data_IF_382669419984
#
_entry.id   IF_382669419984
#
_cell.length_a   1.000
_cell.length_b   1.000
_cell.length_c   1.000
_cell.angle_alpha   90.00
_cell.angle_beta   90.00
_cell.angle_gamma   90.00
#
_symmetry.space_group_name_H-M   'P 1'
#
loop_
_entity.id
_entity.type
_entity.pdbx_description
1 polymer ?
#
# COMPACT_ATOMS: atom_id res chain seq x y z
N UNK A 1 42.09 -32.88 35.56
CA UNK A 1 42.49 -32.48 34.30
C UNK A 1 40.96 -31.85 33.51
N UNK A 2 40.67 -30.87 34.05
CA UNK A 2 39.29 -29.72 33.79
C UNK A 2 39.20 -29.42 32.26
N UNK A 3 38.66 -30.06 31.64
CA UNK A 3 38.13 -29.47 30.06
C UNK A 3 37.06 -28.30 30.60
N UNK A 4 37.67 -27.25 29.91
CA UNK A 4 35.98 -25.62 29.93
C UNK A 4 36.02 -26.16 28.38
N UNK A 5 34.17 -26.23 28.65
CA UNK A 5 33.65 -25.88 27.32
C UNK A 5 33.52 -24.23 26.81
N UNK A 6 34.24 -23.75 25.64
CA UNK A 6 33.69 -23.32 24.90
C UNK A 6 32.72 -23.12 24.64
N UNK A 7 31.59 -22.05 24.82
CA UNK A 7 30.49 -22.25 24.36
C UNK A 7 30.88 -20.80 23.24
N UNK A 8 30.68 -21.30 21.37
CA UNK A 8 30.85 -20.36 20.79
C UNK A 8 29.56 -19.97 20.44
N UNK A 9 28.97 -18.62 20.71
CA UNK A 9 28.44 -17.63 20.12
C UNK A 9 28.03 -17.68 18.54
N UNK A 10 26.83 -18.76 18.16
CA UNK A 10 26.40 -18.78 16.82
C UNK A 10 26.15 -17.41 16.20
N UNK A 11 26.61 -16.49 15.95
CA UNK A 11 26.17 -15.27 15.36
C UNK A 11 25.32 -15.27 14.18
N UNK A 12 23.69 -15.18 13.84
CA UNK A 12 23.25 -15.55 12.91
C UNK A 12 23.68 -13.87 11.93
N UNK A 13 24.20 -13.97 11.08
CA UNK A 13 24.53 -13.11 10.13
C UNK A 13 23.00 -13.52 9.12
N UNK A 14 22.37 -12.18 9.92
CA UNK A 14 21.43 -11.48 8.97
C UNK A 14 22.00 -10.61 7.28
N UNK A 15 22.28 -11.49 6.37
CA UNK A 15 22.86 -11.20 5.34
C UNK A 15 21.64 -9.97 4.58
N UNK A 16 21.89 -8.78 5.05
CA UNK A 16 21.18 -7.49 4.81
C UNK A 16 21.51 -7.56 3.16
N UNK A 17 20.76 -7.07 2.85
CA UNK A 17 20.35 -7.02 0.78
C UNK A 17 21.22 -5.61 1.00
N UNK A 18 22.58 -5.68 0.83
CA UNK A 18 23.39 -4.39 0.83
C UNK A 18 23.19 -4.15 -1.26
N UNK A 19 22.65 -3.39 -1.29
CA UNK A 19 22.49 -2.06 -2.45
C UNK A 19 23.50 -1.20 -2.19
N UNK A 20 24.38 -1.37 -3.46
CA UNK A 20 25.08 -0.81 -3.37
C UNK A 20 25.65 1.09 -3.80
N UNK A 21 24.07 1.56 -4.04
CA UNK A 21 23.87 3.06 -3.86
C UNK A 21 22.61 3.27 -3.86
N UNK A 22 21.88 4.41 -4.19
CA UNK A 22 20.64 4.82 -4.18
C UNK A 22 19.99 4.33 -5.10
N UNK A 23 18.95 3.29 -5.07
CA UNK A 23 17.67 2.47 -6.07
C UNK A 23 16.48 3.51 -6.01
N UNK A 24 16.70 4.40 -5.51
CA UNK A 24 15.39 5.51 -5.71
C UNK A 24 15.96 6.41 -6.46
N UNK A 25 14.71 7.32 -7.60
CA UNK A 25 14.69 8.54 -8.22
C UNK A 25 13.26 8.74 -7.74
N UNK A 26 13.43 9.97 -6.61
CA UNK A 26 12.59 10.87 -5.93
C UNK A 26 12.08 12.29 -7.14
N UNK A 27 11.06 12.41 -7.48
CA UNK A 27 10.35 13.27 -7.62
C UNK A 27 9.03 14.25 -6.81
N UNK A 28 9.54 15.78 -6.72
CA UNK A 28 8.84 16.37 -6.13
C UNK A 28 7.63 16.66 -6.92
N UNK A 29 6.34 16.73 -6.73
CA UNK A 29 5.21 16.80 -7.26
C UNK A 29 5.10 18.39 -7.55
N UNK A 30 5.60 19.08 -6.46
CA UNK A 30 5.55 20.70 -5.91
C UNK A 30 4.04 20.54 -5.23
N UNK A 31 3.55 21.86 -5.62
CA UNK A 31 2.27 22.50 -4.95
C UNK A 31 1.41 23.61 -5.91
N UNK A 32 0.20 23.33 -5.73
CA UNK A 32 -0.36 24.75 -6.29
C UNK A 32 0.01 25.97 -5.99
N UNK A 33 0.67 26.40 -5.56
CA UNK A 33 1.23 27.70 -4.91
C UNK A 33 0.93 27.41 -3.43
N UNK A 34 0.96 27.28 -2.67
CA UNK A 34 0.94 26.50 -1.46
C UNK A 34 2.01 25.98 -0.54
N UNK A 35 1.89 25.83 0.30
CA UNK A 35 3.30 24.93 1.50
C UNK A 35 3.01 23.68 1.50
N UNK A 36 1.67 23.00 1.12
CA UNK A 36 1.93 21.26 1.46
C UNK A 36 0.60 20.74 0.47
N UNK A 37 1.66 19.72 -0.15
CA UNK A 37 0.56 18.57 -1.22
C UNK A 37 0.47 17.13 -0.46
N UNK A 38 -0.40 16.70 -0.72
CA UNK A 38 0.02 14.71 -0.77
C UNK A 38 -0.16 14.33 -1.92
N UNK A 39 -0.17 13.25 -2.49
CA UNK A 39 -0.43 12.26 -3.21
C UNK A 39 -1.06 10.68 -3.06
N UNK A 40 -2.40 10.72 -3.24
CA UNK A 40 -3.18 9.74 -2.86
C UNK A 40 -3.35 8.65 -3.53
N UNK A 41 -3.33 8.65 -5.17
CA UNK A 41 -3.63 7.79 -6.40
C UNK A 41 -2.53 8.06 -7.17
N UNK A 42 -1.88 6.87 -7.79
CA UNK A 42 -1.40 7.56 -9.01
C UNK A 42 -1.77 5.88 -10.15
N UNK A 43 -1.93 6.29 -11.50
CA UNK A 43 -2.13 5.40 -12.12
C UNK A 43 -1.42 4.99 -13.31
N UNK A 44 -1.39 4.09 -14.07
CA UNK A 44 -0.08 3.50 -15.12
C UNK A 44 0.42 4.39 -15.86
N UNK A 45 -0.10 5.69 -15.97
CA UNK A 45 1.10 6.20 -16.94
C UNK A 45 1.66 6.99 -15.97
N UNK A 46 1.73 7.43 -14.60
CA UNK A 46 2.91 7.84 -13.86
C UNK A 46 2.22 9.30 -13.49
N UNK A 47 0.28 9.33 -13.63
CA UNK A 47 0.02 10.56 -13.22
C UNK A 47 -0.54 10.44 -11.66
N UNK A 48 -0.42 11.19 -10.75
CA UNK A 48 -0.71 11.26 -9.53
C UNK A 48 -1.87 12.48 -9.47
N UNK A 49 -2.93 11.96 -8.45
CA UNK A 49 -4.03 12.35 -7.81
C UNK A 49 -4.05 13.07 -6.44
N UNK A 50 -4.27 13.89 -5.69
CA UNK A 50 -4.22 14.49 -4.14
C UNK A 50 -4.94 15.69 -3.79
N UNK A 51 -4.26 16.27 -2.89
CA UNK A 51 -4.48 17.27 -2.82
C UNK A 51 -3.63 18.15 -2.36
N UNK A 52 -3.42 20.04 -2.29
CA UNK A 52 -2.72 20.59 -2.20
C UNK A 52 -3.30 21.93 -1.77
N UNK A 53 -2.41 22.39 -0.81
CA UNK A 53 -3.09 24.34 -0.41
C UNK A 53 -2.63 24.89 -1.66
N UNK A 54 -3.35 25.68 -2.18
CA UNK A 54 -3.26 26.70 -3.01
C UNK A 54 -2.62 27.96 -2.32
N UNK A 55 -2.04 29.07 -3.60
CA UNK A 55 -1.88 30.35 -2.76
C UNK A 55 -2.28 31.25 -2.30
N UNK A 56 -4.01 31.06 -2.57
CA UNK A 56 -4.97 31.94 -1.38
C UNK A 56 -5.22 30.83 -0.06
N UNK A 57 -4.86 30.03 0.29
CA UNK A 57 -5.10 29.17 1.47
C UNK A 57 -5.95 28.48 1.57
N UNK A 58 -6.45 28.05 0.35
CA UNK A 58 -7.55 26.83 0.56
C UNK A 58 -6.91 25.66 0.17
N UNK A 59 -7.61 24.46 -0.33
CA UNK A 59 -7.56 23.13 -0.10
C UNK A 59 -7.68 22.90 -1.61
N UNK A 60 -6.60 22.50 -2.65
CA UNK A 60 -7.78 21.64 -3.83
C UNK A 60 -7.26 20.94 -4.33
N UNK A 61 -7.85 19.69 -4.53
CA UNK A 61 -7.89 18.69 -5.38
C UNK A 61 -6.83 18.73 -6.72
N UNK A 62 -6.03 18.15 -7.13
CA UNK A 62 -4.83 17.91 -7.98
C UNK A 62 -4.80 16.60 -8.88
N UNK A 63 -4.53 16.56 -10.30
CA UNK A 63 -3.65 15.51 -11.15
C UNK A 63 -2.53 16.12 -11.58
N UNK A 64 -1.78 15.28 -11.91
CA UNK A 64 -0.76 15.69 -12.59
C UNK A 64 0.57 14.87 -12.53
N UNK A 65 1.78 15.08 -12.63
CA UNK A 65 3.04 14.41 -13.01
C UNK A 65 4.16 15.55 -12.14
N UNK A 66 5.43 15.05 -12.44
CA UNK A 66 6.59 16.33 -11.64
C UNK A 66 6.51 17.41 -12.82
N UNK A 67 6.41 17.45 -13.84
CA UNK A 67 5.99 18.62 -14.64
C UNK A 67 5.26 19.23 -14.80
N UNK A 68 3.94 19.53 -13.59
CA UNK A 68 3.41 20.29 -13.43
C UNK A 68 1.78 19.65 -13.07
N UNK A 69 1.46 19.79 -11.39
CA UNK A 69 0.23 19.87 -11.28
C UNK A 69 -0.96 20.79 -12.01
N UNK A 70 -2.27 20.03 -12.17
CA UNK A 70 -3.38 20.43 -12.27
C UNK A 70 -4.61 20.58 -11.44
N UNK A 71 -4.64 21.90 -10.61
CA UNK A 71 -6.08 21.81 -9.64
C UNK A 71 -7.42 21.41 -10.74
N UNK A 72 -8.02 20.78 -9.83
CA UNK A 72 -9.65 20.16 -10.37
C UNK A 72 -10.20 21.04 -10.14
N UNK A 73 -11.08 21.76 -10.65
CA UNK A 73 -12.33 22.48 -10.42
C UNK A 73 -13.57 21.96 -10.15
N UNK A 74 -14.43 22.49 -9.18
CA UNK A 74 -15.08 22.18 -8.45
C UNK A 74 -16.27 23.01 -9.02
N UNK A 75 -17.65 22.27 -8.22
CA UNK A 75 -19.38 23.18 -8.97
C UNK A 75 -19.32 24.55 -8.00
N UNK A 76 -18.44 24.22 -7.17
CA UNK A 76 -18.48 25.55 -6.61
C UNK A 76 -17.47 26.49 -6.24
N UNK A 77 -16.92 27.68 -6.74
CA UNK A 77 -15.72 28.38 -6.83
C UNK A 77 -15.22 28.02 -5.13
N UNK A 78 -13.78 27.98 -5.02
CA UNK A 78 -13.65 28.09 -4.13
C UNK A 78 -13.70 27.32 -2.71
N UNK A 79 -14.41 26.22 -3.21
CA UNK A 79 -14.62 24.50 -2.17
C UNK A 79 -13.46 23.91 -2.31
N UNK A 80 -13.16 23.74 -0.99
CA UNK A 80 -12.09 22.89 -0.73
C UNK A 80 -12.25 21.44 -1.43
N UNK A 81 -11.35 20.84 -1.98
CA UNK A 81 -11.68 19.67 -2.62
C UNK A 81 -10.37 18.41 -2.65
N UNK A 82 -10.45 17.31 -2.43
CA UNK A 82 -9.24 16.02 -1.84
C UNK A 82 -9.65 15.06 -3.27
N UNK A 83 -8.60 14.60 -4.18
CA UNK A 83 -8.69 13.68 -5.40
C UNK A 83 -8.50 12.27 -4.21
N UNK A 84 -9.04 11.09 -4.08
CA UNK A 84 -8.50 9.93 -3.78
C UNK A 84 -7.89 8.92 -4.65
N UNK A 85 -8.72 8.83 -5.87
CA UNK A 85 -8.49 7.83 -7.52
C UNK A 85 -8.04 8.64 -8.37
N UNK A 86 -7.59 7.83 -9.33
CA UNK A 86 -7.10 8.42 -10.75
C UNK A 86 -7.49 7.30 -11.50
N UNK A 87 -7.79 6.86 -12.72
CA UNK A 87 -7.92 5.46 -13.75
C UNK A 87 -6.57 6.06 -14.99
N UNK A 88 -6.32 5.00 -15.69
CA UNK A 88 -5.26 5.32 -16.61
C UNK A 88 -6.26 6.43 -17.97
N UNK A 89 -7.18 6.50 -18.16
CA UNK A 89 -7.51 7.38 -18.91
C UNK A 89 -7.90 8.81 -18.36
N UNK A 90 -7.25 9.43 -16.92
CA UNK A 90 -6.99 10.25 -16.17
C UNK A 90 -8.68 10.72 -15.55
N UNK A 91 -9.38 10.19 -15.66
CA UNK A 91 -10.41 10.28 -14.59
C UNK A 91 -10.13 10.28 -13.25
N UNK A 92 -10.58 11.48 -12.41
CA UNK A 92 -10.22 11.67 -10.69
C UNK A 92 -11.32 11.33 -10.09
N UNK A 93 -11.38 10.61 -9.00
CA UNK A 93 -12.39 10.62 -7.83
C UNK A 93 -11.94 11.00 -6.69
N UNK A 94 -13.21 11.44 -5.73
CA UNK A 94 -12.85 12.17 -4.40
C UNK A 94 -13.92 12.74 -3.91
N UNK A 95 -13.40 14.04 -3.23
CA UNK A 95 -14.37 14.75 -2.29
C UNK A 95 -14.21 16.28 -2.41
N UNK A 96 -15.37 17.16 -2.59
CA UNK A 96 -15.57 18.73 -2.28
C UNK A 96 -16.32 18.95 -1.41
N UNK A 97 -16.19 19.82 -0.78
CA UNK A 97 -17.00 20.23 0.28
C UNK A 97 -17.99 22.01 0.38
N UNK A 98 -19.19 21.40 0.47
CA UNK A 98 -19.66 22.73 0.20
C UNK A 98 -20.68 23.44 1.57
N UNK A 99 -20.87 24.14 1.92
CA UNK A 99 -21.43 24.81 3.58
C UNK A 99 -20.90 23.64 4.75
N UNK A 100 -19.65 22.86 4.76
CA UNK A 100 -18.86 22.03 5.34
C UNK A 100 -19.54 20.60 4.83
N UNK A 101 -19.87 20.57 4.24
CA UNK A 101 -20.63 19.01 3.88
C UNK A 101 -20.24 18.09 2.51
N UNK A 102 -19.36 17.44 2.73
CA UNK A 102 -18.96 16.20 1.86
C UNK A 102 -19.50 16.13 0.67
N UNK A 103 -19.55 16.46 -0.99
CA UNK A 103 -19.98 15.74 -2.22
C UNK A 103 -19.33 14.69 -2.47
N UNK A 104 -19.39 13.37 -2.62
CA UNK A 104 -18.33 12.91 -3.42
C UNK A 104 -18.52 13.28 -5.26
N UNK A 105 -17.51 13.19 -5.68
CA UNK A 105 -16.93 14.31 -6.96
C UNK A 105 -16.14 12.86 -7.82
N UNK A 106 -16.62 13.14 -9.46
CA UNK A 106 -16.16 12.58 -10.81
C UNK A 106 -15.36 13.65 -11.45
N UNK A 107 -13.99 13.79 -11.62
CA UNK A 107 -13.98 14.79 -12.68
C UNK A 107 -13.25 14.17 -13.49
N UNK A 108 -13.65 14.48 -14.83
CA UNK A 108 -13.15 13.72 -16.45
C UNK A 108 -12.85 15.23 -16.91
N UNK A 109 -11.79 15.58 -17.27
CA UNK A 109 -10.96 16.95 -17.83
C UNK A 109 -11.71 18.16 -17.56
N UNK A 110 -12.79 18.89 -17.48
CA UNK A 110 -13.09 20.11 -17.44
C UNK A 110 -14.48 19.68 -16.66
N UNK A 111 -15.06 18.59 -16.39
CA UNK A 111 -16.34 18.64 -16.26
C UNK A 111 -16.45 17.58 -14.97
N UNK A 112 -17.38 18.23 -13.97
CA UNK A 112 -17.34 17.45 -13.01
C UNK A 112 -19.23 16.52 -12.50
N UNK A 113 -18.94 15.48 -12.41
CA UNK A 113 -20.10 14.92 -11.70
C UNK A 113 -20.45 14.59 -10.34
N UNK A 114 -21.48 14.85 -10.00
CA UNK A 114 -21.60 15.20 -8.61
C UNK A 114 -22.34 14.10 -8.23
N UNK A 115 -21.75 12.98 -6.93
CA UNK A 115 -22.38 11.33 -6.68
C UNK A 115 -23.36 12.29 -5.21
N UNK A 116 -23.52 13.18 -4.84
CA UNK A 116 -24.33 13.50 -3.74
C UNK A 116 -23.92 13.71 -2.42
N UNK A 117 -24.28 14.46 -1.73
CA UNK A 117 -24.16 14.83 -0.43
C UNK A 117 -23.88 13.75 0.45
N UNK A 118 -23.23 14.10 1.85
CA UNK A 118 -22.39 13.18 2.50
C UNK A 118 -21.49 11.98 1.99
N UNK A 119 -21.47 11.91 0.81
CA UNK A 119 -20.91 10.99 0.10
C UNK A 119 -19.03 11.20 -0.07
N UNK A 120 -18.33 10.19 -0.80
CA UNK A 120 -17.05 10.48 -1.17
C UNK A 120 -16.72 9.33 -2.20
N UNK A 121 -15.76 9.51 -3.33
CA UNK A 121 -15.61 8.20 -3.87
C UNK A 121 -13.67 8.43 -3.43
N UNK A 122 -13.88 7.03 -3.26
CA UNK A 122 -12.32 6.21 -2.93
C UNK A 122 -11.49 6.29 -4.05
N UNK A 123 -12.00 5.20 -4.69
CA UNK A 123 -11.35 4.74 -5.56
C UNK A 123 -11.87 4.60 -6.69
N UNK A 124 -11.24 4.35 -8.27
CA UNK A 124 -11.93 4.00 -9.81
C UNK A 124 -11.05 3.41 -10.42
N UNK A 125 -12.17 2.63 -11.30
CA UNK A 125 -11.20 1.53 -11.85
C UNK A 125 -10.88 1.92 -13.17
N UNK A 126 -10.19 1.30 -14.25
CA UNK A 126 -10.00 1.56 -15.86
C UNK A 126 -11.57 1.69 -16.43
N UNK A 127 -12.63 1.02 -16.43
CA UNK A 127 -13.84 0.96 -16.47
C UNK A 127 -14.33 2.29 -16.46
N UNK A 128 -14.12 3.06 -15.15
CA UNK A 128 -14.48 4.24 -14.43
C UNK A 128 -15.83 3.90 -14.03
N UNK A 129 -15.60 2.78 -13.07
CA UNK A 129 -16.61 2.45 -11.79
C UNK A 129 -16.35 2.81 -10.58
N UNK A 130 -16.89 3.52 -9.63
CA UNK A 130 -16.24 4.43 -8.60
C UNK A 130 -16.57 3.81 -7.08
N UNK A 131 -16.21 3.45 -6.05
CA UNK A 131 -16.53 2.87 -5.28
C UNK A 131 -16.43 4.23 -3.86
N UNK A 132 -17.36 3.78 -2.94
CA UNK A 132 -16.67 5.09 -1.93
C UNK A 132 -18.01 5.04 -0.77
N UNK A 133 -18.85 5.56 0.02
CA UNK A 133 -19.21 5.62 1.03
C UNK A 133 -20.23 6.76 1.36
N UNK A 134 -21.09 6.62 1.72
CA UNK A 134 -21.97 7.77 2.11
C UNK A 134 -23.43 7.63 3.63
N UNK A 135 -22.46 6.39 4.59
CA UNK A 135 -22.95 6.33 5.37
C UNK A 135 -23.38 4.60 5.14
N UNK A 136 -23.39 4.04 3.82
CA UNK A 136 -23.05 2.84 3.31
C UNK A 136 -22.22 2.95 2.18
N UNK A 137 -21.49 1.68 1.89
CA UNK A 137 -20.57 1.48 0.91
C UNK A 137 -21.37 1.66 -0.18
N UNK A 138 -20.62 1.85 -1.48
CA UNK A 138 -21.21 2.15 -2.63
C UNK A 138 -20.76 1.89 -3.64
N UNK A 139 -21.02 1.25 -4.88
CA UNK A 139 -20.67 1.17 -6.37
C UNK A 139 -21.32 2.00 -7.74
N UNK A 140 -20.63 3.28 -8.08
CA UNK A 140 -21.22 3.76 -9.07
C UNK A 140 -20.80 3.67 -10.58
N UNK A 141 -21.45 3.44 -11.03
CA UNK A 141 -21.08 2.61 -12.68
C UNK A 141 -22.11 2.93 -13.77
N UNK A 142 -21.86 3.41 -14.96
CA UNK A 142 -23.03 3.55 -15.77
C UNK A 142 -23.62 5.01 -15.68
N UNK A 143 -23.46 5.72 -14.36
CA UNK A 143 -24.66 7.05 -14.72
C UNK A 143 -25.40 6.39 -13.25
N UNK A 144 -25.42 5.16 -12.66
CA UNK A 144 -25.66 4.61 -11.44
C UNK A 144 -25.45 4.33 -9.97
N UNK A 145 -25.49 4.59 -8.83
CA UNK A 145 -25.43 4.50 -7.34
C UNK A 145 -25.93 3.39 -7.28
N UNK A 146 -25.06 1.85 -6.87
CA UNK A 146 -25.43 0.53 -6.22
C UNK A 146 -25.25 0.64 -5.19
N UNK A 147 -26.11 0.18 -3.86
CA UNK A 147 -25.34 0.19 -2.59
C UNK A 147 -25.48 -1.11 -2.05
N UNK A 148 -23.94 -1.34 -1.65
CA UNK A 148 -23.28 -2.90 -1.50
C UNK A 148 -24.48 -3.26 0.19
N UNK A 149 -24.25 -2.33 0.76
CA UNK A 149 -24.94 -3.43 2.20
C UNK A 149 -24.27 -2.87 3.18
N UNK A 150 -24.40 -3.95 4.25
CA UNK A 150 -24.01 -4.08 5.39
C UNK A 150 -23.33 -5.04 5.96
N UNK A 151 -22.35 -5.37 6.83
CA UNK A 151 -21.52 -6.76 7.28
C UNK A 151 -22.55 -6.88 8.29
N UNK A 152 -22.79 -8.85 8.12
CA UNK A 152 -23.33 -9.17 9.47
C UNK A 152 -23.68 -8.21 10.99
N UNK A 153 -24.87 -7.51 11.56
CA UNK A 153 -24.81 -7.05 12.85
C UNK A 153 -23.97 -5.44 12.85
N UNK A 154 -23.78 -5.41 11.43
CA UNK A 154 -23.42 -3.73 11.35
C UNK A 154 -24.77 -2.56 10.95
N UNK A 155 -24.14 -1.39 10.79
CA UNK A 155 -25.09 -0.54 10.26
C UNK A 155 -24.41 0.80 9.66
N UNK A 156 -23.33 0.50 9.16
CA UNK A 156 -22.42 1.74 8.95
C UNK A 156 -21.27 0.41 7.80
N UNK A 157 -20.99 0.99 6.69
CA UNK A 157 -19.83 0.29 5.54
C UNK A 157 -19.56 1.55 4.95
N UNK A 158 -17.96 1.19 3.78
CA UNK A 158 -17.41 2.20 2.77
C UNK A 158 -16.34 1.29 2.49
N UNK A 159 -16.47 1.80 0.99
CA UNK A 159 -15.89 1.05 0.19
C UNK A 159 -14.16 2.14 -0.05
N UNK A 160 -13.50 0.74 -0.31
CA UNK A 160 -11.68 2.28 -0.27
C UNK A 160 -11.00 1.76 -1.26
N UNK A 161 -11.46 0.36 -2.04
CA UNK A 161 -10.59 -0.27 -3.09
C UNK A 161 -11.61 -0.46 -4.31
N UNK A 162 -11.28 -0.54 -5.32
CA UNK A 162 -11.51 -1.47 -6.58
C UNK A 162 -10.67 -2.13 -7.76
N UNK A 163 -10.91 -3.14 -8.19
CA UNK A 163 -10.07 -3.46 -8.90
C UNK A 163 -10.80 -3.63 -10.48
N UNK A 164 -10.00 -3.71 -11.89
CA UNK A 164 -10.53 -3.83 -13.40
C UNK A 164 -11.80 -5.13 -13.44
N UNK A 165 -11.34 -6.01 -12.57
CA UNK A 165 -12.49 -7.21 -12.65
C UNK A 165 -14.00 -6.63 -11.61
N UNK A 166 -13.70 -5.23 -11.38
CA UNK A 166 -14.88 -4.46 -10.84
C UNK A 166 -15.48 -5.43 -8.91
N UNK A 167 -14.29 -6.04 -8.42
CA UNK A 167 -14.06 -6.25 -7.03
C UNK A 167 -13.86 -5.24 -6.03
N UNK A 168 -14.85 -4.69 -5.05
CA UNK A 168 -14.52 -4.30 -4.25
C UNK A 168 -14.14 -4.44 -2.96
N UNK A 169 -13.10 -3.77 -2.31
CA UNK A 169 -13.27 -4.23 -1.09
C UNK A 169 -12.96 -2.73 0.17
N UNK A 170 -13.47 -3.09 1.58
CA UNK A 170 -13.68 -1.73 2.26
C UNK A 170 -13.82 -2.62 3.62
N UNK A 171 -14.33 -1.56 4.88
CA UNK A 171 -14.58 -2.05 6.15
C UNK A 171 -16.24 -1.87 6.56
N UNK A 172 -16.46 -2.15 7.28
CA UNK A 172 -17.63 -1.71 8.47
C UNK A 172 -18.03 -2.18 9.45
N UNK A 173 -19.29 -2.01 10.56
CA UNK A 173 -19.08 -2.41 11.52
C UNK A 173 -19.88 -3.72 11.46
N UNK A 174 -19.26 -4.65 12.43
CA UNK A 174 -20.21 -5.69 12.82
C UNK A 174 -20.54 -5.72 14.16
N UNK A 175 -20.14 -5.07 15.10
CA UNK A 175 -20.82 -4.47 16.62
C UNK A 175 -20.40 -3.08 16.48
N UNK A 176 -20.72 -2.29 17.72
CA UNK A 176 -20.40 -1.22 18.12
C UNK A 176 -19.15 -0.69 18.43
N UNK A 177 -18.11 -0.03 17.28
CA UNK A 177 -17.16 0.06 17.83
C UNK A 177 -16.04 -0.73 17.21
N UNK A 178 -16.72 -2.00 15.89
CA UNK A 178 -15.91 -2.69 16.28
C UNK A 178 -16.05 -3.07 14.28
N UNK A 179 -14.78 -3.05 13.61
CA UNK A 179 -14.77 -2.77 12.14
C UNK A 179 -14.59 -4.38 11.64
N UNK A 180 -14.71 -4.64 10.73
CA UNK A 180 -14.31 -5.51 9.89
C UNK A 180 -14.12 -5.18 8.47
N UNK A 181 -12.93 -5.93 7.90
CA UNK A 181 -12.66 -5.73 6.85
C UNK A 181 -13.59 -6.53 5.66
N UNK A 182 -13.94 -5.94 4.96
CA UNK A 182 -14.89 -7.02 3.82
C UNK A 182 -13.87 -7.08 2.50
N UNK A 183 -14.85 -8.15 1.40
CA UNK A 183 -14.31 -8.40 0.44
C UNK A 183 -16.07 -8.38 -0.36
N UNK A 184 -16.39 -7.92 -1.27
CA UNK A 184 -17.70 -7.90 -2.44
C UNK A 184 -17.19 -8.61 -4.04
N UNK A 185 -18.01 -9.28 -4.45
CA UNK A 185 -17.62 -9.60 -5.57
C UNK A 185 -19.00 -9.89 -6.63
N UNK A 186 -19.87 -8.98 -6.36
CA UNK A 186 -21.60 -9.04 -6.87
C UNK A 186 -22.33 -9.29 -6.35
N UNK A 187 -22.21 -10.30 -5.21
CA UNK A 187 -23.05 -10.91 -4.62
C UNK A 187 -23.82 -10.45 -2.84
N UNK A 188 -22.68 -9.83 -2.04
CA UNK A 188 -22.60 -9.39 -0.82
C UNK A 188 -21.50 -9.07 0.42
N UNK A 189 -21.05 -8.35 1.00
CA UNK A 189 -20.20 -8.23 1.45
C UNK A 189 -19.81 -9.59 2.74
N UNK A 190 -18.36 -10.04 2.22
CA UNK A 190 -17.76 -11.12 2.59
C UNK A 190 -16.63 -10.36 3.91
N UNK A 191 -16.90 -11.36 5.22
CA UNK A 191 -15.85 -10.60 5.84
C UNK A 191 -14.47 -11.10 5.78
N UNK A 192 -13.57 -10.72 5.81
CA UNK A 192 -12.36 -10.75 6.04
C UNK A 192 -11.68 -11.69 6.90
N UNK A 193 -12.08 -11.55 8.13
CA UNK A 193 -11.29 -11.79 9.76
C UNK A 193 -10.24 -10.87 10.23
N UNK A 194 -9.34 -11.12 11.28
CA UNK A 194 -8.18 -10.36 11.68
C UNK A 194 -7.29 -11.15 11.86
N UNK A 195 -6.03 -10.68 12.33
CA UNK A 195 -4.92 -10.60 12.67
C UNK A 195 -5.03 -11.27 14.63
N UNK A 196 -6.17 -11.41 14.64
CA UNK A 196 -6.24 -12.39 16.51
C UNK A 196 -6.74 -11.12 17.25
N UNK A 197 -6.98 -9.54 16.73
CA UNK A 197 -7.45 -8.96 17.44
C UNK A 197 -9.02 -8.29 17.02
N UNK A 198 -9.50 -6.81 17.28
CA UNK A 198 -10.95 -7.05 17.34
C UNK A 198 -11.07 -6.35 15.88
N UNK A 199 -10.31 -5.43 15.75
CA UNK A 199 -10.84 -4.89 14.09
C UNK A 199 -10.03 -5.10 12.76
N UNK A 200 -10.40 -4.84 11.24
CA UNK A 200 -9.77 -4.95 10.48
C UNK A 200 -10.52 -3.84 9.49
N UNK A 201 -9.56 -3.51 8.33
CA UNK A 201 -9.42 -2.82 7.40
C UNK A 201 -9.11 -2.78 6.43
N UNK A 202 -9.66 -3.22 5.17
CA UNK A 202 -9.32 -3.42 3.83
C UNK A 202 -9.09 -1.76 3.30
N UNK A 203 -7.90 -1.44 2.81
CA UNK A 203 -7.15 -0.17 1.92
C UNK A 203 -7.51 -0.30 0.51
N UNK A 204 -6.75 -1.47 -0.28
CA UNK A 204 -6.27 -1.48 -1.32
C UNK A 204 -6.55 -3.08 -2.27
N UNK A 205 -6.69 -3.60 -2.97
CA UNK A 205 -6.51 -4.49 -3.67
C UNK A 205 -6.26 -4.35 -4.96
N UNK A 206 -5.23 -5.66 -5.20
CA UNK A 206 -4.90 -5.51 -7.15
C UNK A 206 -6.14 -7.22 -8.19
N UNK A 207 -5.48 -7.07 -8.99
CA UNK A 207 -6.38 -7.76 -10.17
C UNK A 207 -6.39 -9.39 -9.77
N UNK A 208 -5.39 -9.55 -9.22
CA UNK A 208 -4.81 -10.61 -8.73
C UNK A 208 -5.85 -11.05 -7.53
N UNK A 209 -6.55 -10.67 -6.82
CA UNK A 209 -7.17 -10.88 -6.16
C UNK A 209 -6.57 -10.57 -4.43
N UNK A 210 -5.29 -10.22 -4.54
CA UNK A 210 -5.00 -9.90 -3.28
C UNK A 210 -5.20 -8.38 -2.75
N UNK A 211 -5.18 -8.95 -1.48
CA UNK A 211 -6.06 -7.64 -0.54
C UNK A 211 -5.09 -7.24 0.50
N UNK A 212 -4.79 -6.27 0.87
CA UNK A 212 -3.98 -5.42 1.92
C UNK A 212 -5.07 -4.06 2.62
N UNK A 213 -4.60 -3.97 3.69
CA UNK A 213 -4.90 -3.05 4.92
C UNK A 213 -4.07 -2.99 6.11
N UNK A 214 -4.60 -2.48 7.29
CA UNK A 214 -4.69 -2.89 8.29
C UNK A 214 -5.34 -3.96 9.52
N UNK A 215 -4.78 -4.69 10.19
CA UNK A 215 -5.68 -5.59 11.51
C UNK A 215 -5.30 -5.46 12.75
N UNK A 216 -5.71 -5.20 13.91
CA UNK A 216 -5.21 -5.24 15.07
C UNK A 216 -5.00 -7.36 15.17
N UNK A 217 -3.64 -6.71 15.97
CA UNK A 217 -3.10 -8.33 16.35
C UNK A 217 -3.61 -8.88 17.80
N UNK A 218 -3.57 -9.96 18.25
CA UNK A 218 -3.96 -10.27 19.71
C UNK A 218 -3.16 -9.40 20.77
N UNK A 219 -2.43 -8.93 20.24
CA UNK A 219 -1.47 -8.18 21.28
C UNK A 219 -1.96 -6.47 21.27
N UNK A 220 -2.95 -6.39 20.27
CA UNK A 220 -3.58 -4.95 20.43
C UNK A 220 -3.10 -3.88 19.28
N UNK A 221 -2.06 -4.28 18.75
CA UNK A 221 -1.01 -3.47 17.61
C UNK A 221 -2.32 -3.93 16.49
N UNK A 222 -1.94 -2.37 15.42
CA UNK A 222 -1.96 -2.67 14.36
C UNK A 222 -1.30 -2.80 13.37
N UNK A 223 -0.87 -3.83 12.67
CA UNK A 223 -0.15 -4.37 11.85
C UNK A 223 -0.83 -4.44 10.43
N UNK A 224 -0.16 -4.15 9.12
CA UNK A 224 -0.36 -4.27 7.85
C UNK A 224 -0.76 -5.63 8.03
N UNK A 225 -1.62 -6.11 6.56
CA UNK A 225 -1.69 -7.67 5.59
C UNK A 225 -1.65 -7.01 4.83
N UNK A 226 -1.89 -8.75 4.14
CA UNK A 226 -2.02 -9.34 2.99
C UNK A 226 -2.62 -10.53 2.95
N UNK A 227 -3.89 -10.42 2.73
CA UNK A 227 -4.86 -11.07 2.27
C UNK A 227 -5.03 -12.12 0.95
N UNK A 228 -4.58 -13.37 0.92
CA UNK A 228 -4.85 -13.75 -0.45
C UNK A 228 -5.16 -15.07 -0.16
N UNK A 229 -5.54 -16.50 -1.25
CA UNK A 229 -6.24 -17.70 -1.16
C UNK A 229 -6.81 -18.41 0.42
N UNK A 230 -7.67 -16.94 0.73
CA UNK A 230 -8.47 -17.35 2.52
C UNK A 230 -7.48 -17.26 3.25
N UNK A 231 -6.48 -16.67 3.10
CA UNK A 231 -5.89 -16.33 4.57
C UNK A 231 -5.08 -14.77 4.68
N UNK A 232 -4.92 -14.45 6.14
CA UNK A 232 -4.60 -13.05 6.76
C UNK A 232 -3.56 -13.22 6.91
N UNK A 233 -2.25 -12.76 6.20
CA UNK A 233 -0.81 -12.94 6.41
C UNK A 233 -0.13 -11.06 7.24
N UNK A 234 0.51 -11.62 8.51
CA UNK A 234 1.41 -10.35 9.17
C UNK A 234 2.17 -9.71 8.64
N UNK A 235 2.00 -8.51 8.07
CA UNK A 235 3.44 -8.43 7.32
C UNK A 235 4.40 -7.12 8.07
N UNK A 236 4.37 -7.64 9.39
CA UNK A 236 5.24 -6.64 10.64
C UNK A 236 5.19 -5.36 10.89
N UNK A 237 6.27 -4.69 11.12
CA UNK A 237 6.20 -3.23 10.86
C UNK A 237 8.07 -3.14 10.56
N UNK A 238 8.27 -1.90 10.74
CA UNK A 238 9.68 -1.26 10.69
C UNK A 238 10.80 -1.50 12.08
N UNK A 239 9.99 -2.25 13.27
CA UNK A 239 10.38 -1.99 14.20
C UNK A 239 9.31 -1.36 15.31
N UNK A 240 8.78 -0.67 14.96
CA UNK A 240 7.74 -0.20 15.70
C UNK A 240 6.15 -1.04 16.35
N UNK A 241 5.01 -0.50 16.50
CA UNK A 241 4.44 -1.06 17.03
C UNK A 241 3.20 -0.80 16.28
N UNK A 242 3.16 -0.18 14.65
CA UNK A 242 2.12 0.32 14.05
C UNK A 242 2.69 0.03 12.32
N UNK A 243 1.73 -0.91 11.56
CA UNK A 243 1.92 -0.35 10.40
C UNK A 243 0.93 -0.50 9.26
N UNK A 244 0.28 0.12 8.27
CA UNK A 244 -0.76 0.10 7.54
C UNK A 244 -0.71 -0.08 6.48
N UNK A 245 -1.04 -0.95 5.25
CA UNK A 245 -1.14 -1.01 4.27
C UNK A 245 -1.89 -0.39 3.10
N UNK A 246 -1.61 0.38 2.08
CA UNK A 246 -2.87 1.06 1.06
C UNK A 246 -2.74 0.51 -0.20
N UNK A 247 -1.54 0.40 -0.40
CA UNK A 247 -1.94 -0.28 -2.28
C UNK A 247 -1.22 -0.91 -1.76
N UNK A 248 -1.54 -2.61 -3.68
CA UNK A 248 -1.05 -3.33 -3.63
C UNK A 248 -1.14 -3.59 -5.38
N UNK A 249 -0.23 -3.44 -5.67
CA UNK A 249 0.22 -3.95 -7.56
C UNK A 249 -0.45 -5.14 -7.51
N UNK A 250 -0.31 -5.58 -9.34
CA UNK A 250 -0.20 -6.98 -9.75
C UNK A 250 1.16 -7.79 -9.41
N UNK A 251 2.03 -7.26 -9.04
CA UNK A 251 3.53 -7.75 -9.08
C UNK A 251 3.49 -8.34 -7.51
N UNK A 252 2.68 -8.22 -6.71
CA UNK A 252 2.32 -8.29 -5.31
C UNK A 252 3.09 -7.47 -4.30
N UNK A 253 3.88 -6.07 -5.08
CA UNK A 253 4.06 -4.97 -4.19
C UNK A 253 3.48 -4.85 -3.15
N UNK A 254 3.61 -4.18 -1.98
CA UNK A 254 2.94 -3.93 -1.16
C UNK A 254 3.31 -2.60 -0.75
N UNK A 255 2.63 -1.51 -0.60
CA UNK A 255 2.98 0.02 0.03
C UNK A 255 2.42 0.57 1.16
N UNK A 256 3.05 1.16 1.80
CA UNK A 256 2.07 1.67 3.04
C UNK A 256 2.71 2.99 4.47
N UNK A 257 2.42 2.54 5.23
CA UNK A 257 3.33 2.98 6.23
C UNK A 257 3.57 2.27 7.51
N UNK A 258 4.65 2.35 8.11
CA UNK A 258 5.17 2.00 9.49
C UNK A 258 5.69 2.90 10.56
N UNK A 259 5.62 2.54 11.98
CA UNK A 259 6.21 3.19 12.68
C UNK A 259 7.92 2.03 12.56
N UNK A 260 8.85 2.71 13.11
CA UNK A 260 9.96 2.55 13.57
C UNK A 260 9.86 2.17 15.13
N UNK A 261 11.55 1.82 15.45
CA UNK A 261 11.82 1.45 16.83
C UNK A 261 12.06 2.80 17.57
N UNK A 262 12.77 3.84 16.63
CA UNK A 262 11.94 5.16 17.86
C UNK A 262 11.14 5.71 17.56
N UNK A 263 9.61 5.49 17.17
CA UNK A 263 8.46 6.11 16.71
C UNK A 263 8.32 6.89 15.91
N UNK A 264 9.01 7.02 14.88
CA UNK A 264 8.71 7.76 13.43
C UNK A 264 7.74 6.49 12.69
N UNK A 265 7.16 7.67 11.84
CA UNK A 265 6.29 7.13 10.46
C UNK A 265 7.13 6.96 9.65
N UNK A 266 6.78 5.95 8.60
CA UNK A 266 8.65 6.02 7.51
C UNK A 266 7.28 5.31 6.97
N UNK A 267 6.99 5.11 5.59
CA UNK A 267 6.48 4.77 4.08
C UNK A 267 7.99 3.32 3.90
N UNK A 268 6.79 2.21 3.46
CA UNK A 268 7.50 1.07 3.55
C UNK A 268 7.09 1.00 2.06
N UNK A 269 8.00 -0.41 1.26
CA UNK A 269 7.94 -1.34 0.01
C UNK A 269 7.57 -2.42 0.75
N UNK A 270 7.19 -3.67 0.71
CA UNK A 270 6.69 -4.89 1.26
C UNK A 270 6.85 -5.89 0.01
N UNK A 271 7.90 -6.78 0.07
CA UNK A 271 8.42 -7.58 -1.19
C UNK A 271 9.05 -8.92 -0.52
N UNK A 272 8.94 -9.96 -1.03
CA UNK A 272 9.40 -11.45 -0.88
C UNK A 272 9.66 -11.58 0.23
N UNK A 273 8.69 -11.30 1.26
CA UNK A 273 8.63 -11.55 2.70
C UNK A 273 9.28 -10.31 3.85
N UNK A 274 9.54 -9.19 2.80
CA UNK A 274 10.12 -8.28 3.98
C UNK A 274 9.41 -7.27 3.72
N UNK A 275 9.69 -6.34 4.79
CA UNK A 275 9.18 -4.60 4.83
C UNK A 275 10.06 -4.20 4.84
N UNK A 276 10.50 -3.46 3.62
CA UNK A 276 11.67 -2.35 3.51
C UNK A 276 11.77 -0.76 3.82
N UNK A 277 11.92 -0.12 4.69
CA UNK A 277 11.97 1.59 4.93
C UNK A 277 12.14 2.06 3.61
N UNK A 278 11.61 2.81 2.94
CA UNK A 278 11.45 3.35 1.48
C UNK A 278 12.95 4.65 1.56
N UNK A 279 12.63 5.66 3.15
CA UNK A 279 13.79 5.65 3.16
C UNK A 279 15.26 4.97 3.21
N UNK A 280 15.21 4.40 2.97
CA UNK A 280 16.52 3.33 3.01
C UNK A 280 17.21 3.72 1.53
N UNK A 281 16.46 4.02 0.56
CA UNK A 281 16.67 3.58 -0.92
C UNK A 281 17.09 4.69 -1.61
N UNK A 282 16.62 6.10 -0.79
CA UNK A 282 17.06 7.27 -1.15
C UNK A 282 18.43 7.55 -1.17
N UNK A 283 18.91 8.65 -1.84
CA UNK A 283 20.26 9.45 -1.55
C UNK A 283 20.48 9.52 -0.68
N UNK A 284 21.88 9.21 -0.09
CA UNK A 284 22.28 10.22 1.35
C UNK A 284 22.07 11.90 0.88
N UNK A 285 21.43 12.43 1.84
CA UNK A 285 21.07 14.16 2.19
C UNK A 285 19.95 14.13 0.68
N UNK A 286 19.29 13.00 0.70
CA UNK A 286 17.88 13.95 -0.57
C UNK A 286 17.69 14.91 0.07
N UNK A 287 17.30 14.90 1.39
CA UNK A 287 16.40 15.94 1.75
C UNK A 287 14.73 15.88 1.91
N UNK A 288 14.52 14.50 1.66
CA UNK A 288 13.38 13.64 1.96
C UNK A 288 13.30 12.86 3.37
N UNK A 289 11.95 12.87 3.99
CA UNK A 289 11.63 11.73 5.22
C UNK A 289 10.37 11.61 4.44
N UNK A 290 10.46 10.28 3.98
CA UNK A 290 9.12 9.26 3.81
C UNK A 290 8.26 9.36 4.60
N UNK A 291 6.79 9.77 4.62
CA UNK A 291 6.06 9.24 5.99
C UNK A 291 5.29 8.20 5.18
N UNK A 292 3.95 8.54 4.38
CA UNK A 292 3.11 7.53 3.81
C UNK A 292 3.36 7.38 2.18
N UNK A 293 3.34 6.20 1.75
CA UNK A 293 3.14 5.31 0.22
C UNK A 293 2.08 4.77 0.55
N UNK A 294 0.82 5.93 -0.21
CA UNK A 294 -0.36 5.93 -0.49
C UNK A 294 -0.81 4.95 -2.11
N UNK A 295 0.00 4.82 -2.61
CA UNK A 295 -0.23 3.81 -4.26
C UNK A 295 0.98 3.50 -4.82
N UNK A 296 1.31 2.31 -5.39
CA UNK A 296 1.83 1.92 -6.64
C UNK A 296 1.04 1.73 -7.59
N UNK A 297 1.58 1.58 -8.61
CA UNK A 297 1.34 0.99 -10.10
C UNK A 297 1.69 -0.15 -10.44
N UNK A 298 1.87 -0.47 -11.56
CA UNK A 298 2.13 -1.69 -12.23
C UNK A 298 3.50 -1.82 -12.80
N UNK A 299 4.09 -0.34 -13.29
CA UNK A 299 5.59 -0.05 -13.02
C UNK A 299 6.32 0.58 -12.14
N UNK A 300 5.77 -0.19 -10.77
CA UNK A 300 6.42 -0.40 -9.77
C UNK A 300 6.63 1.78 -9.34
N UNK A 301 5.87 2.61 -9.80
CA UNK A 301 5.75 3.66 -9.46
C UNK A 301 4.94 4.25 -8.02
N UNK A 302 5.73 4.76 -7.00
CA UNK A 302 4.99 4.71 -5.91
C UNK A 302 4.49 6.77 -5.52
N UNK A 303 3.23 6.74 -5.37
CA UNK A 303 3.08 8.41 -4.80
C UNK A 303 2.74 8.20 -3.33
N UNK A 304 3.27 9.08 -2.82
CA UNK A 304 2.85 9.59 -1.68
C UNK A 304 3.00 10.70 -1.11
N UNK A 305 3.16 10.90 0.21
CA UNK A 305 3.61 12.35 1.31
C UNK A 305 5.04 12.10 1.64
N UNK A 306 5.63 13.27 1.95
CA UNK A 306 6.57 13.08 2.66
C UNK A 306 7.11 14.40 2.98
N UNK A 307 8.49 14.64 3.99
CA UNK A 307 8.52 16.29 4.58
C UNK A 307 10.09 16.54 3.75
N UNK A 308 10.09 17.15 2.86
CA UNK A 308 11.04 18.47 2.12
C UNK A 308 11.48 19.36 2.72
N UNK A 309 12.63 20.25 2.69
CA UNK A 309 12.53 21.75 3.40
C UNK A 309 12.13 21.75 4.39
N UNK A 310 11.12 20.88 5.76
CA UNK A 310 10.09 20.84 6.46
C UNK A 310 8.38 21.01 6.34
N UNK A 311 8.41 20.97 5.43
CA UNK A 311 6.90 21.43 4.35
C UNK A 311 6.52 19.62 4.10
N UNK A 312 5.50 19.32 4.16
CA UNK A 312 4.56 17.96 3.34
C UNK A 312 4.30 18.12 1.75
N UNK A 313 5.23 17.72 1.05
CA UNK A 313 5.22 17.39 -0.23
C UNK A 313 4.84 16.29 -0.53
N UNK A 314 3.84 15.91 -1.94
CA UNK A 314 4.09 14.71 -3.02
C UNK A 314 4.96 14.82 -3.41
N UNK A 315 5.23 13.27 -3.77
CA UNK A 315 6.20 12.57 -4.20
C UNK A 315 5.62 11.29 -5.33
N UNK A 316 6.66 11.32 -6.23
CA UNK A 316 6.46 10.06 -6.75
C UNK A 316 7.75 9.28 -6.47
N UNK A 317 8.45 8.16 -6.32
CA UNK A 317 9.11 7.17 -5.83
C UNK A 317 9.27 6.25 -7.16
N UNK A 318 10.49 6.41 -7.96
CA UNK A 318 10.79 5.30 -9.17
C UNK A 318 11.64 4.49 -8.54
N UNK A 319 11.74 3.72 -8.33
CA UNK A 319 12.41 2.48 -8.01
C UNK A 319 13.17 1.59 -9.11
N UNK A 320 14.38 1.75 -9.03
CA UNK A 320 15.60 1.15 -10.45
C UNK A 320 14.86 -0.34 -10.38
N UNK A 321 15.44 -0.80 -11.70
CA UNK A 321 14.99 -2.45 -12.36
C UNK A 321 16.06 -3.49 -11.29
N UNK A 322 17.56 -3.06 -11.08
CA UNK A 322 18.09 -3.67 -10.46
C UNK A 322 17.45 -3.88 -9.02
N UNK A 323 16.37 -3.01 -8.31
CA UNK A 323 15.76 -3.35 -7.01
C UNK A 323 14.75 -4.37 -6.80
N UNK A 324 14.14 -4.77 -7.92
CA UNK A 324 13.03 -5.64 -8.75
C UNK A 324 13.07 -6.87 -9.66
N UNK A 325 14.70 -6.79 -9.94
CA UNK A 325 15.26 -7.63 -10.63
C UNK A 325 15.55 -8.74 -9.90
N UNK A 326 15.60 -8.70 -8.75
CA UNK A 326 16.26 -9.64 -7.55
C UNK A 326 15.10 -10.15 -6.87
N UNK A 327 13.95 -9.13 -6.36
CA UNK A 327 12.82 -9.61 -5.96
C UNK A 327 11.70 -10.55 -7.09
N UNK A 328 11.77 -10.37 -8.47
CA UNK A 328 11.56 -11.53 -9.14
C UNK A 328 12.24 -12.86 -9.27
N UNK A 329 13.48 -12.86 -8.92
CA UNK A 329 14.08 -14.21 -8.92
C UNK A 329 13.38 -15.46 -8.12
N UNK A 330 13.07 -16.30 -8.57
CA UNK A 330 12.27 -17.35 -8.06
C UNK A 330 12.85 -18.10 -7.27
N UNK A 331 11.89 -18.31 -5.90
CA UNK A 331 12.74 -18.59 -4.83
C UNK A 331 13.76 -20.43 -4.75
N UNK A 332 12.72 -20.76 -5.79
CA UNK A 332 13.67 -22.04 -6.37
C UNK A 332 14.63 -22.39 -7.10
N UNK A 333 14.97 -20.84 -7.85
CA UNK A 333 16.65 -20.55 -8.50
C UNK A 333 17.70 -20.09 -7.14
N UNK A 334 17.56 -20.21 -5.90
CA UNK A 334 18.59 -20.17 -5.16
C UNK A 334 19.67 -20.51 -5.77
N UNK A 335 21.10 -20.50 -6.17
CA UNK A 335 22.32 -20.52 -7.03
C UNK A 335 22.85 -22.02 -5.61
N UNK A 336 22.48 -23.42 -6.18
CA UNK A 336 23.33 -24.33 -5.75
C UNK A 336 24.58 -23.44 -5.17
N UNK A 337 24.99 -23.28 -3.87
CA UNK A 337 26.10 -23.02 -3.24
C UNK A 337 27.48 -23.60 -3.89
N UNK A 338 27.98 -23.42 -4.58
CA UNK A 338 28.94 -23.52 -4.93
C UNK A 338 29.99 -23.70 -3.37
N UNK A 339 30.09 -25.00 -3.31
CA UNK A 339 30.86 -25.89 -2.18
C UNK A 339 32.45 -25.47 -2.74
N UNK A 340 33.36 -24.14 -2.74
CA UNK A 340 34.58 -24.41 -2.50
C UNK A 340 35.26 -25.24 -1.63
N UNK A 341 35.26 -26.30 -1.75
CA UNK A 341 36.38 -27.41 -1.13
C UNK A 341 37.60 -26.85 -0.93
N UNK A 342 37.99 -25.92 0.67
CA UNK A 342 39.31 -25.59 0.70
C UNK A 342 39.74 -26.88 1.63
N UNK A 343 40.44 -27.81 0.70
CA UNK A 343 41.25 -28.82 1.25
C UNK A 343 42.23 -28.17 2.10
N UNK A 344 41.87 -28.85 3.32
CA UNK A 344 42.61 -28.42 4.60
C UNK A 344 42.69 -29.81 4.97
N UNK A 345 43.55 -31.11 5.10
CA UNK A 345 43.43 -32.23 5.45
C UNK A 345 43.17 -32.45 6.98
N UNK A 346 42.71 -33.61 6.98
CA UNK A 346 42.21 -34.54 8.22
C UNK A 346 41.46 -35.01 8.42
N UNK A 347 40.70 -36.73 8.25
CA UNK A 347 39.84 -36.91 8.19
C UNK A 347 38.71 -36.90 9.57
N UNK A 348 37.63 -37.08 8.78
CA UNK A 348 36.16 -37.53 9.16
C UNK A 348 35.17 -36.57 8.63
N UNK A 349 34.72 -37.23 7.78
CA UNK A 349 33.20 -36.93 7.72
C UNK A 349 32.87 -37.66 6.35
N UNK A 350 32.55 -39.20 6.76
CA UNK A 350 31.47 -40.22 6.12
C UNK A 350 30.16 -39.90 6.72
N UNK A 351 29.56 -39.96 6.82
CA UNK A 351 28.33 -40.10 7.50
C UNK A 351 26.83 -39.11 7.33
N UNK A 352 26.69 -38.17 6.69
CA UNK A 352 25.70 -37.22 6.31
C UNK A 352 25.01 -37.30 5.13
N UNK A 353 25.59 -37.86 3.93
CA UNK A 353 24.82 -37.96 2.54
C UNK A 353 23.91 -38.68 2.79
N UNK A 354 23.69 -39.92 3.08
CA UNK A 354 22.79 -40.80 3.23
C UNK A 354 21.06 -40.55 3.49
N UNK A 355 20.96 -39.60 4.34
CA UNK A 355 19.90 -39.31 5.00
C UNK A 355 18.77 -38.50 3.70
N UNK A 356 19.50 -37.72 3.12
CA UNK A 356 18.48 -36.95 2.19
C UNK A 356 17.98 -37.41 0.63
N UNK A 357 18.13 -38.89 0.34
CA UNK A 357 18.14 -39.64 -0.73
C UNK A 357 17.07 -40.26 -0.56
N UNK A 358 16.57 -40.47 0.77
CA UNK A 358 15.17 -41.88 1.20
C UNK A 358 14.26 -40.66 1.55
N UNK A 359 13.77 -39.23 0.64
CA UNK A 359 12.58 -38.47 1.04
C UNK A 359 11.84 -37.92 -0.29
N UNK A 360 12.09 -38.52 -1.79
CA UNK A 360 11.76 -38.31 -2.95
C UNK A 360 10.94 -39.83 -3.66
N UNK A 361 11.02 -40.90 -2.70
CA UNK A 361 10.46 -42.08 -3.41
C UNK A 361 9.06 -42.21 -2.74
N UNK A 362 8.87 -41.47 -2.59
CA UNK A 362 7.00 -41.99 -2.07
C UNK A 362 5.83 -40.65 -2.07
N UNK A 363 6.41 -40.15 -3.47
CA UNK A 363 5.38 -39.59 -3.99
C UNK A 363 5.11 -39.91 -5.33
N UNK A 364 5.10 -40.70 -6.11
CA UNK A 364 4.07 -41.12 -7.21
C UNK A 364 2.87 -41.66 -7.14
#
# INVERSE_FOLDING_TARGET
>A
MRIACIGGLLGVVTAGLGFAGPVGVIEDLGTLGGGNATAYAINGLGQAAGWSTTSTGGTQAFSGTAGGLVGLSTSVAGADSYAFGINDSGVVTGTYYVDGQGHGAIWNGSTVTDLGMNSSGQAINDAGAVVGGNGQAFLYSGGAMQMLGYLPGGNWSAAYGINDLGEVVGYGTVAPGVFRAFYWNGSGLVPLGTLGGASSYAMGLNDGGAIVGGSATGSGYMNAFLYSDGSMDDLGTLGGTMSLAYSVNDNGFVVGCSTTADGSSHAFVYMNGTMIDLNSLLPVNSGWDLLDAYAINANNQIAGTGLYGGQEHAFVLNLSEPFFADAVADPAAAPEATTSILVFGGICAIGVIHLLRRRRAAAR
#
